data_IF_304781779618
#
_entry.id   IF_304781779618
#
_cell.length_a   1.000
_cell.length_b   1.000
_cell.length_c   1.000
_cell.angle_alpha   90.00
_cell.angle_beta   90.00
_cell.angle_gamma   90.00
#
_symmetry.space_group_name_H-M   'P 1'
#
loop_
_entity.id
_entity.type
_entity.pdbx_description
1 polymer ?
#
# COMPACT_ATOMS: atom_id res chain seq x y z
N UNK A 1 -82.71 32.44 30.83
CA UNK A 1 -82.06 32.90 29.20
C UNK A 1 -80.63 32.61 28.30
N UNK A 2 -81.00 32.43 27.10
CA UNK A 2 -80.02 31.78 26.11
C UNK A 2 -78.71 31.61 26.80
N UNK A 3 -78.25 30.65 26.51
CA UNK A 3 -76.83 30.87 24.62
C UNK A 3 -75.71 29.49 25.36
N UNK A 4 -76.18 28.53 23.71
CA UNK A 4 -74.79 27.95 23.66
C UNK A 4 -73.59 28.95 23.22
N UNK A 5 -72.48 28.04 23.38
CA UNK A 5 -70.90 27.94 22.52
C UNK A 5 -70.00 27.16 23.31
N UNK A 6 -69.86 26.23 22.70
CA UNK A 6 -69.26 26.07 21.14
C UNK A 6 -67.63 25.38 21.58
N UNK A 7 -66.97 24.36 21.37
CA UNK A 7 -65.72 24.22 21.00
C UNK A 7 -64.66 24.74 20.45
N UNK A 8 -63.64 24.50 20.74
CA UNK A 8 -62.48 24.77 20.41
C UNK A 8 -61.58 23.39 21.71
N UNK A 9 -61.17 23.15 20.24
CA UNK A 9 -60.23 22.18 19.76
C UNK A 9 -58.48 22.45 20.14
N UNK A 10 -57.71 22.65 20.69
CA UNK A 10 -56.30 22.81 20.80
C UNK A 10 -55.75 21.51 20.00
N UNK A 11 -55.78 21.89 18.77
CA UNK A 11 -54.59 21.52 18.02
C UNK A 11 -53.34 21.69 18.52
N UNK A 12 -52.42 20.75 19.14
CA UNK A 12 -51.26 21.34 19.60
C UNK A 12 -49.94 20.31 18.77
N UNK A 13 -49.63 21.78 17.99
CA UNK A 13 -48.56 21.74 16.88
C UNK A 13 -47.28 21.38 17.35
N UNK A 14 -47.02 20.25 17.18
CA UNK A 14 -45.47 20.07 17.70
C UNK A 14 -44.61 20.36 16.28
N UNK A 15 -43.78 21.39 16.25
CA UNK A 15 -42.74 22.02 15.67
C UNK A 15 -42.26 21.39 16.04
N UNK A 16 -41.83 20.53 15.21
CA UNK A 16 -40.84 19.29 14.83
C UNK A 16 -39.52 20.51 13.90
N UNK A 17 -38.35 20.95 15.05
CA UNK A 17 -37.34 21.74 14.53
C UNK A 17 -36.83 20.53 13.47
N UNK A 18 -36.21 20.96 12.03
CA UNK A 18 -35.51 20.22 11.71
C UNK A 18 -34.31 20.46 11.79
N UNK A 19 -33.72 19.21 12.77
CA UNK A 19 -32.42 18.91 12.59
C UNK A 19 -31.23 19.22 11.59
N UNK A 20 -30.67 20.28 11.64
CA UNK A 20 -29.90 20.63 10.39
C UNK A 20 -28.53 19.44 10.55
N UNK A 21 -28.77 18.30 9.46
CA UNK A 21 -27.29 17.66 9.14
C UNK A 21 -26.30 19.09 9.24
N UNK A 22 -25.52 18.29 10.18
CA UNK A 22 -24.35 19.27 9.83
C UNK A 22 -23.55 18.68 8.92
N UNK A 23 -23.44 19.02 7.62
CA UNK A 23 -22.23 18.80 6.79
C UNK A 23 -21.51 18.78 7.29
N UNK A 24 -20.41 17.86 7.82
CA UNK A 24 -19.05 17.47 8.28
C UNK A 24 -18.51 18.03 6.89
N UNK A 25 -17.66 18.81 6.93
CA UNK A 25 -17.01 19.53 6.07
C UNK A 25 -15.70 18.23 6.09
N UNK A 26 -15.75 17.83 4.84
CA UNK A 26 -15.08 16.30 4.82
C UNK A 26 -13.51 16.97 5.27
N UNK A 27 -12.72 16.37 5.70
CA UNK A 27 -10.98 16.88 6.08
C UNK A 27 -10.69 16.36 4.95
N UNK A 28 -10.26 17.54 4.11
CA UNK A 28 -9.16 17.11 3.13
C UNK A 28 -8.00 16.52 3.04
N UNK A 29 -7.10 16.94 4.29
CA UNK A 29 -6.22 15.96 5.01
C UNK A 29 -6.01 14.93 5.65
N UNK A 30 -7.17 14.96 6.58
CA UNK A 30 -7.48 13.74 6.91
C UNK A 30 -7.87 12.51 5.75
N UNK A 31 -8.75 12.82 4.69
CA UNK A 31 -8.86 11.79 3.94
C UNK A 31 -7.71 11.55 3.01
N UNK A 32 -6.54 12.20 2.79
CA UNK A 32 -5.40 12.00 1.85
C UNK A 32 -4.45 11.20 2.68
N UNK A 33 -4.63 11.26 4.22
CA UNK A 33 -4.14 10.61 5.24
C UNK A 33 -4.75 8.62 4.65
N UNK A 34 -5.44 8.88 4.96
CA UNK A 34 -6.52 7.64 5.21
C UNK A 34 -6.27 6.93 3.82
N UNK A 35 -6.20 7.78 2.35
CA UNK A 35 -5.84 7.19 1.52
C UNK A 35 -4.90 6.54 1.20
N UNK A 36 -3.78 7.55 1.30
CA UNK A 36 -2.66 7.16 1.20
C UNK A 36 -2.04 6.08 2.15
N UNK A 37 -2.62 5.50 3.21
CA UNK A 37 -2.41 4.04 3.64
C UNK A 37 -3.00 2.97 3.40
N UNK A 38 -4.01 3.26 3.12
CA UNK A 38 -4.80 1.95 2.08
C UNK A 38 -3.96 1.61 0.74
N UNK A 39 -3.63 3.23 0.09
CA UNK A 39 -3.14 2.43 -1.10
C UNK A 39 -1.70 2.13 -0.74
N UNK A 40 -0.44 2.35 0.36
CA UNK A 40 0.36 1.76 0.89
C UNK A 40 0.32 0.21 0.95
N UNK A 41 -1.18 -0.11 1.79
CA UNK A 41 -0.86 -1.17 2.43
C UNK A 41 -1.52 -2.50 0.95
N UNK A 42 -2.30 -1.55 0.61
CA UNK A 42 -2.78 -2.15 -1.16
C UNK A 42 -1.05 -2.78 -1.72
N UNK A 43 -0.48 -1.51 -1.68
CA UNK A 43 0.61 -2.15 -2.55
C UNK A 43 1.61 -3.00 -1.49
N UNK A 44 1.69 -2.94 -0.66
CA UNK A 44 2.86 -4.34 0.74
C UNK A 44 2.27 -5.09 -0.03
N UNK A 45 0.45 -5.77 -0.12
CA UNK A 45 0.40 -7.15 -0.32
C UNK A 45 0.64 -7.85 -1.69
N UNK A 46 0.84 -6.61 -2.75
CA UNK A 46 1.38 -7.02 -3.79
C UNK A 46 3.25 -7.37 -4.16
N UNK A 47 3.76 -6.44 -3.24
CA UNK A 47 5.14 -6.63 -2.76
C UNK A 47 5.19 -7.88 -2.37
N UNK A 48 4.46 -7.86 -1.33
CA UNK A 48 4.82 -9.59 -0.15
C UNK A 48 4.66 -10.63 -1.32
N UNK A 49 3.88 -10.83 -2.05
CA UNK A 49 3.42 -11.84 -3.27
C UNK A 49 4.91 -11.81 -4.39
N UNK A 50 5.28 -10.59 -4.64
CA UNK A 50 6.63 -10.50 -5.86
C UNK A 50 7.62 -11.15 -4.95
N UNK A 51 8.13 -11.10 -3.40
CA UNK A 51 8.84 -11.43 -2.73
C UNK A 51 9.25 -13.10 -2.94
N UNK A 52 8.48 -14.04 -3.59
CA UNK A 52 8.03 -15.45 -3.29
C UNK A 52 9.06 -15.43 -4.75
N UNK A 53 9.14 -14.57 -5.22
CA UNK A 53 10.42 -14.56 -6.76
C UNK A 53 11.90 -14.56 -6.20
N UNK A 54 12.38 -13.96 -4.81
CA UNK A 54 13.41 -13.73 -4.53
C UNK A 54 14.20 -14.74 -3.59
N UNK A 55 12.91 -15.24 -2.83
CA UNK A 55 13.05 -17.08 -2.24
C UNK A 55 13.30 -17.96 -2.42
N UNK A 56 15.10 -18.35 -2.22
CA UNK A 56 15.46 -19.85 -2.63
C UNK A 56 13.96 -20.69 -2.54
N UNK A 57 13.61 -21.74 -3.28
CA UNK A 57 12.45 -22.46 -3.72
C UNK A 57 12.78 -23.67 -2.79
N UNK A 58 12.78 -23.33 -1.41
CA UNK A 58 12.91 -24.67 -0.27
C UNK A 58 11.31 -25.34 -0.11
N UNK A 59 10.60 -25.12 -1.08
CA UNK A 59 9.32 -26.46 -1.55
C UNK A 59 9.61 -27.75 -1.93
N UNK A 60 10.12 -28.86 -0.90
CA UNK A 60 9.52 -30.12 -0.71
C UNK A 60 8.16 -29.76 -0.32
N UNK A 61 7.06 -30.40 -1.35
CA UNK A 61 5.90 -30.37 -0.74
C UNK A 61 5.40 -31.87 -1.31
N UNK A 62 4.55 -32.58 -0.02
CA UNK A 62 4.23 -34.14 0.52
C UNK A 62 3.31 -33.77 1.28
N UNK A 63 2.39 -34.33 1.29
CA UNK A 63 1.95 -35.34 1.07
C UNK A 63 -0.15 -35.23 1.77
N UNK A 64 -0.98 -35.05 1.20
CA UNK A 64 -2.26 -35.45 1.61
C UNK A 64 -3.85 -35.18 0.43
N UNK A 65 -4.54 -35.29 -0.25
CA UNK A 65 -5.50 -35.12 -0.96
C UNK A 65 -5.72 -34.23 -1.51
N UNK A 66 -5.20 -32.23 -1.02
CA UNK A 66 -5.91 -31.55 -2.07
C UNK A 66 -4.68 -30.54 -2.10
N UNK A 67 -3.51 -31.26 -3.15
CA UNK A 67 -2.58 -30.25 -3.59
C UNK A 67 -2.47 -29.75 -4.63
N UNK A 68 -1.70 -28.65 -5.21
CA UNK A 68 -0.71 -28.27 -6.26
C UNK A 68 -0.04 -29.12 -6.42
N UNK A 69 0.97 -29.56 -7.10
CA UNK A 69 2.48 -30.33 -7.59
C UNK A 69 2.96 -29.56 -8.26
N UNK A 70 3.62 -28.45 -7.08
CA UNK A 70 4.35 -27.81 -8.09
C UNK A 70 5.83 -28.74 -8.81
N UNK A 71 6.70 -29.38 -9.86
CA UNK A 71 7.13 -29.35 -10.11
C UNK A 71 8.54 -28.24 -10.75
N UNK A 72 9.44 -27.73 -9.15
CA UNK A 72 10.32 -27.04 -9.74
C UNK A 72 11.75 -26.94 -10.78
N UNK A 73 11.39 -28.24 -10.73
CA UNK A 73 12.53 -28.66 -11.79
C UNK A 73 11.88 -28.50 -13.44
N UNK A 74 10.46 -27.83 -13.95
CA UNK A 74 9.75 -27.92 -14.94
C UNK A 74 9.01 -26.70 -14.67
N UNK A 75 8.82 -25.58 -14.21
CA UNK A 75 8.48 -24.66 -14.27
C UNK A 75 9.47 -23.24 -13.34
N UNK A 76 9.40 -21.91 -13.91
CA UNK A 76 10.08 -20.93 -14.20
C UNK A 76 9.40 -20.29 -12.62
N UNK A 77 10.03 -19.50 -11.84
CA UNK A 77 9.98 -18.64 -10.96
C UNK A 77 8.48 -18.30 -10.83
N UNK A 78 8.08 -17.46 -12.10
CA UNK A 78 6.94 -16.78 -12.79
C UNK A 78 5.92 -17.95 -12.81
N UNK A 79 6.03 -18.81 -13.37
CA UNK A 79 5.24 -20.18 -13.17
C UNK A 79 4.42 -20.46 -12.30
N UNK A 80 5.50 -20.76 -11.49
CA UNK A 80 5.02 -21.10 -9.73
C UNK A 80 4.30 -19.85 -9.25
N UNK A 81 4.90 -18.67 -9.09
CA UNK A 81 4.20 -17.50 -8.90
C UNK A 81 2.71 -17.21 -9.47
N UNK A 82 2.41 -17.51 -10.35
CA UNK A 82 0.85 -17.07 -11.03
C UNK A 82 0.34 -18.24 -10.81
N UNK A 83 0.50 -19.78 -10.56
CA UNK A 83 -0.12 -21.01 -10.25
C UNK A 83 -0.47 -20.79 -8.30
N UNK A 84 0.71 -20.00 -7.29
CA UNK A 84 0.14 -19.99 -6.12
C UNK A 84 -0.48 -18.33 -6.31
N UNK A 85 -0.57 -17.77 -6.98
CA UNK A 85 -0.94 -16.35 -6.66
C UNK A 85 -2.14 -16.16 -7.32
N UNK A 86 -2.90 -17.27 -8.78
CA UNK A 86 -3.87 -16.77 -9.09
C UNK A 86 -3.61 -15.60 -10.54
N UNK A 87 -2.10 -14.76 -10.15
CA UNK A 87 -2.07 -13.97 -10.56
C UNK A 87 -0.78 -13.57 -11.12
N UNK A 88 -0.48 -13.36 -12.69
CA UNK A 88 1.35 -12.73 -13.12
C UNK A 88 1.56 -11.80 -12.56
N UNK A 89 2.72 -12.14 -12.19
CA UNK A 89 4.08 -11.34 -11.37
C UNK A 89 4.03 -9.87 -11.86
N UNK A 90 3.60 -9.97 -13.11
CA UNK A 90 3.86 -8.38 -14.27
C UNK A 90 2.88 -8.07 -13.73
N UNK A 91 1.49 -8.05 -13.64
CA UNK A 91 0.20 -7.57 -13.33
C UNK A 91 0.30 -6.96 -12.17
N UNK A 92 0.99 -7.63 -10.70
CA UNK A 92 1.20 -7.32 -9.17
C UNK A 92 2.48 -6.39 -9.80
N UNK A 93 3.52 -5.83 -10.35
CA UNK A 93 4.54 -4.89 -10.63
C UNK A 93 4.07 -3.83 -11.57
N UNK A 94 2.58 -3.88 -11.95
CA UNK A 94 2.10 -2.71 -12.66
C UNK A 94 1.09 -2.15 -11.76
N UNK A 95 0.48 -2.79 -11.33
CA UNK A 95 -0.35 -2.54 -9.80
C UNK A 95 0.07 -1.65 -9.15
N UNK A 96 1.64 -2.27 -8.46
CA UNK A 96 2.41 -1.06 -7.47
C UNK A 96 2.81 0.45 -8.31
N UNK A 97 3.54 0.24 -9.55
CA UNK A 97 3.68 1.74 -10.18
C UNK A 97 2.31 2.30 -10.53
N UNK A 98 1.28 2.08 -10.54
CA UNK A 98 0.33 2.80 -10.98
C UNK A 98 -0.44 2.91 -9.42
N UNK A 99 -0.41 2.52 -8.13
CA UNK A 99 -0.37 2.62 -6.93
C UNK A 99 0.47 3.86 -6.18
N UNK A 100 1.64 3.63 -6.68
CA UNK A 100 2.85 4.10 -6.16
C UNK A 100 2.65 6.22 -6.85
N UNK A 101 2.63 6.36 -8.43
CA UNK A 101 1.74 7.40 -8.79
C UNK A 101 0.55 7.79 -8.13
N UNK A 102 -0.32 7.02 -7.80
CA UNK A 102 -1.61 7.61 -7.01
C UNK A 102 -1.13 8.57 -5.79
N UNK A 103 -0.15 7.68 -5.00
CA UNK A 103 0.29 7.89 -3.77
C UNK A 103 0.77 9.21 -4.09
N UNK A 104 1.82 9.54 -4.82
CA UNK A 104 2.54 10.85 -5.11
C UNK A 104 1.52 11.94 -5.20
N UNK A 105 0.54 11.71 -5.33
CA UNK A 105 -0.64 12.73 -4.98
C UNK A 105 -1.09 13.19 -3.81
N UNK A 106 -0.97 12.41 -2.53
CA UNK A 106 -1.49 12.74 -1.67
C UNK A 106 -0.72 13.55 -0.71
N UNK A 107 0.34 14.09 -0.93
CA UNK A 107 1.45 14.93 0.02
C UNK A 107 1.02 16.41 0.07
N UNK A 108 -0.21 16.39 0.20
CA UNK A 108 -0.65 17.68 0.43
C UNK A 108 0.18 18.67 1.83
N UNK A 109 0.13 19.66 1.94
CA UNK A 109 0.67 20.82 3.13
C UNK A 109 -0.63 20.14 4.50
N UNK A 110 -1.58 19.94 4.46
CA UNK A 110 -2.46 19.86 5.19
C UNK A 110 -2.50 17.86 5.07
N UNK A 111 -2.11 17.37 4.29
CA UNK A 111 -1.51 15.86 5.34
C UNK A 111 -1.01 15.26 6.35
N UNK A 112 0.00 16.63 6.85
CA UNK A 112 1.04 16.33 7.69
C UNK A 112 0.87 16.51 8.84
N UNK A 113 1.35 16.37 10.09
CA UNK A 113 1.27 15.60 11.30
C UNK A 113 0.84 17.12 12.59
N UNK A 114 1.01 18.04 11.95
CA UNK A 114 0.89 19.80 12.43
C UNK A 114 -0.52 19.29 12.33
N UNK A 115 -1.37 19.16 11.39
CA UNK A 115 -2.45 19.27 11.13
C UNK A 115 -3.37 17.58 11.62
N UNK A 116 -2.50 16.32 11.22
CA UNK A 116 -3.62 15.26 11.83
C UNK A 116 -2.16 14.44 12.64
N UNK A 117 -2.54 14.55 14.33
CA UNK A 117 -0.93 13.58 14.84
C UNK A 117 -1.22 12.34 14.22
N UNK A 118 -1.96 11.55 14.11
CA UNK A 118 -2.25 10.10 13.70
C UNK A 118 -1.59 9.55 12.46
N UNK A 119 -0.54 10.42 11.53
CA UNK A 119 -0.09 9.93 10.51
C UNK A 119 1.66 9.73 11.00
N UNK A 120 2.04 8.13 10.27
CA UNK A 120 3.83 8.26 10.63
C UNK A 120 4.88 8.91 9.75
N UNK A 121 3.84 9.47 8.86
CA UNK A 121 4.70 10.87 8.00
C UNK A 121 5.52 11.21 8.77
N UNK A 122 6.98 11.47 8.47
CA UNK A 122 7.96 12.96 9.34
C UNK A 122 7.72 13.87 8.91
N UNK A 123 7.40 15.16 9.65
CA UNK A 123 7.63 16.80 9.34
C UNK A 123 8.40 17.08 8.22
N UNK A 124 9.53 16.14 8.15
CA UNK A 124 10.64 16.71 7.24
C UNK A 124 10.31 16.67 5.80
N UNK A 125 9.41 15.43 5.61
CA UNK A 125 8.73 15.74 3.79
C UNK A 125 8.04 16.99 3.63
N UNK A 126 7.59 17.65 4.49
CA UNK A 126 6.77 19.13 3.89
C UNK A 126 8.23 20.23 4.45
N UNK A 127 9.40 20.06 4.99
CA UNK A 127 10.00 20.83 4.79
C UNK A 127 11.42 20.65 3.92
N UNK A 128 11.43 19.89 3.64
CA UNK A 128 12.61 19.25 2.47
C UNK A 128 12.06 18.96 1.15
N UNK A 129 10.90 19.01 0.70
CA UNK A 129 10.14 18.17 -0.29
C UNK A 129 10.34 18.02 -1.92
N UNK A 130 11.77 18.60 -1.84
CA UNK A 130 12.39 18.21 -2.98
C UNK A 130 13.32 17.21 -2.42
N UNK A 131 14.02 16.75 -1.69
CA UNK A 131 14.69 15.69 -1.09
C UNK A 131 13.80 14.22 -1.08
N UNK A 132 12.33 14.62 -0.66
CA UNK A 132 11.21 13.78 -0.21
C UNK A 132 11.21 13.21 -2.03
N UNK A 133 10.52 13.91 -3.21
CA UNK A 133 10.41 13.85 -4.05
C UNK A 133 11.38 12.62 -4.64
N UNK A 134 12.63 13.14 -4.54
CA UNK A 134 13.40 12.35 -5.37
C UNK A 134 13.80 10.49 -4.79
N UNK A 135 13.56 10.64 -3.49
CA UNK A 135 13.92 9.29 -2.55
C UNK A 135 12.29 8.72 -3.33
N UNK A 136 10.91 9.50 -3.78
CA UNK A 136 9.91 8.95 -4.57
C UNK A 136 9.89 8.95 -5.85
N UNK A 137 10.65 9.53 -6.50
CA UNK A 137 10.77 9.59 -7.80
C UNK A 137 12.13 8.16 -8.33
N UNK A 138 12.67 7.98 -7.20
CA UNK A 138 13.60 6.88 -7.06
C UNK A 138 12.98 5.29 -7.52
N UNK A 139 11.80 5.56 -6.56
CA UNK A 139 11.09 4.12 -6.11
C UNK A 139 10.04 4.09 -7.01
N UNK A 140 9.46 4.88 -7.60
CA UNK A 140 8.98 5.06 -9.50
C UNK A 140 9.89 4.10 -10.12
N UNK A 141 10.88 5.07 -10.48
CA UNK A 141 11.97 4.45 -11.38
C UNK A 141 11.90 3.01 -11.11
N UNK A 142 12.28 2.38 -9.50
CA UNK A 142 12.46 0.67 -10.01
C UNK A 142 11.11 0.23 -9.84
N UNK A 143 10.31 0.55 -9.56
CA UNK A 143 8.89 0.08 -10.30
C UNK A 143 9.25 -0.63 -11.85
N UNK A 144 9.09 0.82 -12.39
CA UNK A 144 8.89 1.01 -13.99
C UNK A 144 10.04 -0.09 -14.47
N UNK A 145 11.59 -0.06 -13.97
CA UNK A 145 12.49 -1.41 -14.28
C UNK A 145 11.86 -2.54 -13.80
N UNK A 146 11.14 -3.05 -12.54
CA UNK A 146 10.66 -4.62 -12.28
C UNK A 146 9.24 -4.56 -13.32
N UNK A 147 8.38 -3.55 -13.71
CA UNK A 147 7.78 -3.81 -14.92
C UNK A 147 8.18 -4.32 -16.63
N UNK A 148 9.38 -3.31 -16.50
CA UNK A 148 10.12 -3.84 -17.58
C UNK A 148 10.92 -5.60 -17.21
N UNK A 149 11.44 -5.51 -15.97
CA UNK A 149 12.46 -6.69 -15.86
C UNK A 149 11.20 -8.36 -16.48
N UNK A 150 10.15 -7.97 -15.74
CA UNK A 150 8.55 -9.04 -15.84
C UNK A 150 8.39 -9.00 -16.92
N UNK A 151 8.96 -8.05 -18.36
CA UNK A 151 8.23 -8.68 -19.37
C UNK A 151 8.92 -9.47 -20.35
N UNK A 152 10.17 -9.84 -19.96
CA UNK A 152 11.02 -10.79 -20.20
C UNK A 152 11.14 -12.16 -20.18
N UNK A 153 11.92 -12.98 -20.24
CA UNK A 153 11.85 -14.50 -19.42
C UNK A 153 13.56 -14.26 -18.76
N UNK A 154 14.16 -13.25 -18.07
CA UNK A 154 14.97 -12.97 -17.58
C UNK A 154 14.90 -13.20 -16.33
N UNK A 155 14.36 -14.26 -15.74
CA UNK A 155 14.20 -14.60 -13.87
C UNK A 155 15.36 -13.89 -13.11
N UNK A 156 16.65 -13.56 -13.43
CA UNK A 156 17.73 -12.82 -12.70
C UNK A 156 17.60 -11.88 -12.46
N UNK A 157 16.89 -11.42 -13.97
CA UNK A 157 16.71 -9.78 -13.77
C UNK A 157 15.54 -9.11 -13.19
N UNK A 158 14.60 -10.25 -13.34
CA UNK A 158 13.21 -9.79 -12.36
C UNK A 158 13.52 -9.92 -10.49
N UNK A 159 14.39 -11.17 -10.47
CA UNK A 159 14.96 -11.12 -9.22
C UNK A 159 15.62 -9.40 -8.40
N UNK A 160 16.61 -9.70 -9.12
CA UNK A 160 17.05 -8.17 -9.15
C UNK A 160 16.08 -6.83 -8.93
N UNK A 161 15.17 -6.64 -9.87
CA UNK A 161 14.60 -5.86 -10.22
C UNK A 161 13.72 -6.19 -8.94
N UNK A 162 13.03 -6.97 -8.58
CA UNK A 162 12.50 -6.49 -7.00
C UNK A 162 13.37 -6.28 -5.66
N UNK A 163 14.51 -6.87 -5.96
CA UNK A 163 15.21 -6.22 -4.77
C UNK A 163 15.87 -4.83 -4.71
N UNK A 164 16.02 -4.06 -6.03
CA UNK A 164 16.05 -2.63 -5.88
C UNK A 164 14.95 -1.84 -5.71
N UNK A 165 13.30 -2.44 -6.26
CA UNK A 165 12.61 -1.92 -5.76
C UNK A 165 12.29 -1.53 -3.96
N UNK A 166 12.49 -2.58 -2.96
CA UNK A 166 12.34 -2.69 -2.04
C UNK A 166 13.44 -1.94 -1.38
N UNK A 167 14.88 -1.88 -2.09
CA UNK A 167 16.16 -0.90 -1.13
C UNK A 167 15.69 0.25 -1.36
N UNK A 168 14.68 0.88 -2.83
CA UNK A 168 14.52 1.68 -2.49
C UNK A 168 12.91 2.47 -1.93
N UNK A 169 12.25 1.72 -1.36
CA UNK A 169 11.36 1.65 -0.37
C UNK A 169 12.27 2.37 1.00
N UNK A 170 12.94 0.56 1.26
CA UNK A 170 13.34 1.06 2.38
C UNK A 170 14.43 2.63 2.78
N UNK A 171 14.85 2.81 1.48
CA UNK A 171 15.58 4.24 1.62
C UNK A 171 14.87 5.31 2.11
N UNK A 172 13.64 5.27 1.55
CA UNK A 172 12.10 6.58 1.12
C UNK A 172 11.84 6.26 3.17
N UNK A 173 11.41 4.88 3.20
CA UNK A 173 11.05 4.88 4.80
C UNK A 173 11.73 5.20 5.79
N UNK A 174 13.52 5.20 5.65
CA UNK A 174 14.40 5.48 6.67
C UNK A 174 14.38 6.86 6.93
N UNK A 175 13.68 7.76 6.35
CA UNK A 175 14.16 9.06 6.31
C UNK A 175 13.27 9.55 6.49
N UNK A 176 11.69 9.68 6.13
CA UNK A 176 10.56 9.80 5.61
C UNK A 176 10.02 9.80 6.56
N UNK A 177 9.69 8.14 7.61
CA UNK A 177 8.41 7.72 8.23
C UNK A 177 8.89 6.93 9.09
N UNK A 178 8.38 7.69 10.69
CA UNK A 178 8.75 6.99 12.11
C UNK A 178 8.50 5.68 11.68
N UNK A 179 9.64 4.54 12.02
CA UNK A 179 9.85 3.50 12.25
C UNK A 179 9.44 2.72 13.68
N UNK A 180 8.20 2.22 13.98
CA UNK A 180 8.06 1.47 14.95
C UNK A 180 8.83 0.42 15.60
N UNK A 181 8.75 -0.46 16.67
CA UNK A 181 9.49 -2.07 16.54
C UNK A 181 9.06 -2.81 15.55
N UNK A 182 7.71 -2.89 15.71
CA UNK A 182 7.00 -4.28 14.60
C UNK A 182 7.50 -3.47 13.10
N UNK A 183 8.19 -1.94 12.65
CA UNK A 183 8.31 -1.89 11.67
C UNK A 183 9.64 -2.57 11.00
N UNK A 184 10.64 -2.45 12.38
CA UNK A 184 12.07 -3.07 12.51
C UNK A 184 11.67 -4.38 11.84
N UNK A 185 10.70 -5.30 12.42
CA UNK A 185 10.94 -6.44 12.34
C UNK A 185 10.34 -6.57 11.23
N UNK A 186 9.70 -6.25 10.08
CA UNK A 186 8.83 -6.47 8.98
C UNK A 186 9.94 -5.51 7.51
N UNK A 187 10.55 -4.91 8.18
CA UNK A 187 11.40 -3.67 7.10
C UNK A 187 12.86 -4.58 7.63
N UNK A 188 12.89 -3.60 8.75
CA UNK A 188 14.62 -4.06 8.88
C UNK A 188 15.23 -5.80 8.88
N UNK A 189 14.27 -6.68 8.83
CA UNK A 189 15.10 -7.96 8.26
C UNK A 189 15.22 -7.76 6.86
N UNK A 190 14.98 -6.67 6.11
CA UNK A 190 14.58 -6.85 4.59
C UNK A 190 13.20 -7.11 4.67
N UNK A 191 12.28 -6.31 3.15
CA UNK A 191 11.29 -7.20 3.03
C UNK A 191 11.26 -8.45 2.35
N UNK A 192 12.40 -8.52 2.16
CA UNK A 192 12.82 -9.85 1.62
C UNK A 192 12.44 -11.20 3.07
N UNK A 193 13.26 -10.61 4.58
CA UNK A 193 13.77 -11.58 4.85
C UNK A 193 14.96 -12.41 4.81
N UNK A 194 15.81 -11.86 3.49
CA UNK A 194 16.76 -12.47 2.83
C UNK A 194 17.45 -11.59 1.88
N UNK A 195 18.29 -10.57 2.44
CA UNK A 195 19.06 -9.73 1.96
C UNK A 195 20.25 -10.53 1.39
N UNK A 196 20.77 -12.08 1.59
CA UNK A 196 21.44 -12.58 1.08
C UNK A 196 21.06 -12.69 -0.31
N UNK A 197 19.83 -13.51 -0.57
CA UNK A 197 19.24 -13.86 -2.11
C UNK A 197 19.80 -12.28 -2.81
N UNK A 198 19.45 -10.78 -2.41
CA UNK A 198 19.41 -9.48 -3.12
C UNK A 198 21.30 -9.54 -2.96
N UNK A 199 22.24 -9.96 -2.01
CA UNK A 199 23.43 -9.37 -2.18
C UNK A 199 24.54 -10.57 -2.76
N UNK A 200 24.03 -11.29 -3.46
CA UNK A 200 24.66 -12.88 -4.89
C UNK A 200 24.13 -12.02 -5.65
N UNK A 201 23.44 -11.45 -6.03
CA UNK A 201 23.18 -10.24 -7.28
C UNK A 201 23.97 -9.00 -7.96
N UNK A 202 24.49 -9.13 -6.99
CA UNK A 202 25.77 -7.43 -7.70
C UNK A 202 26.68 -7.97 -8.18
N UNK A 203 27.16 -7.51 -9.57
CA UNK A 203 28.18 -7.45 -10.25
C UNK A 203 29.35 -6.13 -8.97
#
# INVERSE_FOLDING_TARGET
MRYLCSLALVLAFAATVPETATAQTADPGGGQIDLRRETMAAMWQRLDRLSALITESTADVSATGEQIVVQPDRMTPTEVYALVHGTEPSTDARDISDLLEHVRTLWSPRSNRGWHGSTRAEPVIWVLPGVFQRYFDDTIGASDALVAALSGDDGPAAQRAVCDLSRTCGRCHAIFRRVTHGDLKVEGNGWTGNYAACRGLGN
#
